data_IF_155788532904
#
_entry.id   IF_155788532904
#
_cell.length_a   1.000
_cell.length_b   1.000
_cell.length_c   1.000
_cell.angle_alpha   90.00
_cell.angle_beta   90.00
_cell.angle_gamma   90.00
#
_symmetry.space_group_name_H-M   'P 1'
#
loop_
_entity.id
_entity.type
_entity.pdbx_description
1 polymer ?
#
# COMPACT_ATOMS: atom_id res chain seq x y z
N UNK A 1 15.04 1.66 27.72
CA UNK A 1 14.01 2.66 26.37
C UNK A 1 14.45 2.80 24.93
N UNK A 2 13.18 2.39 24.69
CA UNK A 2 13.45 1.66 23.31
C UNK A 2 13.66 2.75 22.12
N UNK A 3 14.59 2.61 21.40
CA UNK A 3 14.73 3.15 20.21
C UNK A 3 13.93 2.88 19.33
N UNK A 4 13.12 3.05 18.74
CA UNK A 4 12.50 2.41 17.74
C UNK A 4 12.50 4.16 17.01
N UNK A 5 13.88 4.11 16.64
CA UNK A 5 14.39 5.16 15.31
C UNK A 5 14.56 4.48 14.24
N UNK A 6 13.11 4.68 13.51
CA UNK A 6 13.32 4.70 11.77
C UNK A 6 14.86 5.02 11.46
N UNK A 7 15.23 4.46 10.98
CA UNK A 7 16.81 4.97 10.20
C UNK A 7 16.36 6.00 8.99
N UNK A 8 17.01 6.72 8.74
CA UNK A 8 17.23 7.35 7.73
C UNK A 8 18.13 7.27 6.27
N UNK A 9 17.33 6.78 5.38
CA UNK A 9 17.83 6.98 3.98
C UNK A 9 17.04 7.10 3.38
N UNK A 10 15.75 7.00 3.51
CA UNK A 10 14.71 7.35 2.08
C UNK A 10 14.42 9.00 2.74
N UNK A 11 15.28 9.82 2.73
CA UNK A 11 14.84 11.16 2.90
C UNK A 11 15.39 11.97 1.96
N UNK A 12 15.14 11.87 0.18
CA UNK A 12 16.02 12.57 -0.43
C UNK A 12 14.75 12.65 -1.36
N UNK A 13 13.78 13.32 -1.57
CA UNK A 13 12.71 14.38 -2.03
C UNK A 13 12.27 14.00 -3.05
N UNK A 14 11.27 13.32 -3.38
CA UNK A 14 10.23 13.30 -4.06
C UNK A 14 8.97 12.88 -3.98
N UNK A 15 8.40 14.45 -3.25
CA UNK A 15 7.14 15.40 -4.09
C UNK A 15 5.52 14.50 -3.56
N UNK A 16 4.97 15.11 -3.04
CA UNK A 16 3.52 14.83 -2.80
C UNK A 16 2.81 13.50 -3.30
N UNK A 17 2.43 12.92 -2.06
CA UNK A 17 1.48 11.71 -2.28
C UNK A 17 0.46 11.80 -3.45
N UNK A 18 0.84 10.96 -4.79
CA UNK A 18 -0.45 11.22 -5.14
C UNK A 18 -1.54 11.64 -4.77
N UNK A 19 -2.24 12.72 -6.00
CA UNK A 19 -3.30 13.21 -6.11
C UNK A 19 -4.53 11.54 -5.37
N UNK A 20 -6.00 11.69 -4.80
CA UNK A 20 -6.82 10.92 -5.05
C UNK A 20 -6.93 10.07 -5.90
N UNK A 21 -7.39 11.14 -7.21
CA UNK A 21 -7.60 10.58 -8.62
C UNK A 21 -7.11 9.91 -9.05
N UNK A 22 -5.49 10.56 -8.92
CA UNK A 22 -4.42 9.34 -9.46
C UNK A 22 -4.20 8.13 -8.40
N UNK A 23 -4.34 8.30 -7.59
CA UNK A 23 -4.50 6.48 -6.50
C UNK A 23 -5.19 6.15 -6.69
N UNK A 24 -6.70 6.43 -7.42
CA UNK A 24 -7.84 5.43 -7.30
C UNK A 24 -7.73 4.90 -8.98
N UNK A 25 -7.81 6.14 -9.72
CA UNK A 25 -6.98 5.14 -11.02
C UNK A 25 -5.91 4.29 -11.53
N UNK A 26 -4.56 3.78 -10.42
CA UNK A 26 -3.90 3.27 -10.54
C UNK A 26 -4.10 1.86 -9.50
N UNK A 27 -5.29 2.33 -8.36
CA UNK A 27 -5.42 0.80 -8.13
C UNK A 27 -6.51 0.12 -9.02
N UNK A 28 -7.67 0.69 -9.54
CA UNK A 28 -8.17 0.60 -10.69
C UNK A 28 -7.22 -0.39 -11.95
N UNK A 29 -6.08 0.36 -12.47
CA UNK A 29 -5.94 -0.19 -13.12
C UNK A 29 -5.12 -1.67 -12.79
N UNK A 30 -4.34 -2.26 -11.54
CA UNK A 30 -4.23 -2.72 -10.58
C UNK A 30 -4.79 -4.24 -10.62
N UNK A 31 -6.65 -3.84 -10.23
CA UNK A 31 -7.04 -4.71 -10.41
C UNK A 31 -7.61 -4.99 -11.92
N UNK A 32 -7.50 -4.57 -12.69
CA UNK A 32 -8.33 -4.74 -13.89
C UNK A 32 -6.96 -5.72 -14.30
N UNK A 33 -5.81 -5.44 -14.50
CA UNK A 33 -4.05 -6.52 -15.07
C UNK A 33 -4.54 -7.36 -14.55
N UNK A 34 -4.56 -7.23 -13.10
CA UNK A 34 -4.31 -8.66 -12.25
C UNK A 34 -5.00 -9.70 -11.24
N UNK A 35 -6.39 -8.99 -11.51
CA UNK A 35 -7.59 -9.40 -10.48
C UNK A 35 -8.44 -8.54 -9.81
N UNK A 36 -9.47 -8.99 -9.40
CA UNK A 36 -10.34 -7.93 -8.65
C UNK A 36 -9.85 -8.75 -7.04
N UNK A 37 -9.20 -9.50 -6.78
CA UNK A 37 -8.51 -10.27 -5.40
C UNK A 37 -7.14 -10.00 -5.01
N UNK A 38 -6.20 -8.97 -6.24
CA UNK A 38 -4.96 -8.89 -6.38
C UNK A 38 -4.58 -8.28 -5.12
N UNK A 39 -5.16 -7.68 -4.58
CA UNK A 39 -4.70 -6.34 -3.95
C UNK A 39 -4.63 -7.19 -2.26
N UNK A 40 -5.41 -8.58 -1.93
CA UNK A 40 -5.16 -9.13 -0.82
C UNK A 40 -3.27 -9.01 -0.60
N UNK A 41 -2.93 -9.22 -1.72
CA UNK A 41 -1.54 -9.51 -1.66
C UNK A 41 -0.65 -8.71 -0.50
N UNK A 42 -1.27 -7.38 -0.80
CA UNK A 42 -0.96 -6.66 0.10
C UNK A 42 -1.35 -6.10 1.63
N UNK A 43 -2.65 -5.80 1.62
CA UNK A 43 -3.53 -5.47 2.50
C UNK A 43 -4.45 -6.68 3.39
N UNK A 44 -3.80 -7.65 2.85
CA UNK A 44 -4.73 -8.36 3.46
C UNK A 44 -6.06 -9.27 3.41
N UNK A 45 -6.51 -10.07 3.46
CA UNK A 45 -8.27 -10.59 3.56
C UNK A 45 -9.32 -9.15 3.23
N UNK A 46 -9.16 -8.74 3.65
CA UNK A 46 -10.17 -7.40 3.45
C UNK A 46 -10.13 -6.66 2.74
N UNK A 47 -8.70 -6.72 1.81
CA UNK A 47 -8.93 -5.83 0.42
C UNK A 47 -9.89 -7.21 -1.06
N UNK A 48 -10.33 -8.20 -0.28
CA UNK A 48 -10.84 -9.36 -1.11
C UNK A 48 -12.08 -7.92 -1.80
N UNK A 49 -12.36 -8.19 -2.96
CA UNK A 49 -13.58 -7.61 -4.01
C UNK A 49 -13.13 -6.63 -3.91
N UNK A 50 -12.33 -5.74 -4.87
CA UNK A 50 -11.77 -4.95 -5.10
C UNK A 50 -11.71 -3.35 -4.03
N UNK A 51 -11.31 -3.84 -2.78
CA UNK A 51 -11.26 -3.68 -1.31
C UNK A 51 -12.00 -3.57 -0.48
N UNK A 52 -13.70 -4.07 -1.23
CA UNK A 52 -14.98 -3.94 -0.75
C UNK A 52 -14.52 -4.14 1.33
N UNK A 53 -14.23 -4.41 1.72
CA UNK A 53 -14.13 -4.68 3.34
C UNK A 53 -13.15 -3.76 3.71
N UNK A 54 -12.37 -2.82 3.11
CA UNK A 54 -12.11 -1.52 3.48
C UNK A 54 -12.50 -0.23 3.07
N UNK A 55 -13.94 -0.48 2.47
CA UNK A 55 -14.79 0.58 2.08
C UNK A 55 -14.20 0.71 0.32
N UNK A 56 -13.80 -0.37 -0.38
CA UNK A 56 -13.62 -0.24 -1.49
C UNK A 56 -12.65 1.15 -1.87
N UNK A 57 -12.44 0.87 -3.40
CA UNK A 57 -10.82 1.95 -4.24
C UNK A 57 -11.04 2.98 -3.70
N UNK A 58 -11.93 3.50 -3.95
CA UNK A 58 -12.00 5.12 -4.21
C UNK A 58 -11.70 5.65 -2.37
N UNK A 59 -12.35 4.92 -1.21
CA UNK A 59 -12.11 5.32 0.12
C UNK A 59 -10.60 5.19 0.33
N UNK A 60 -9.84 3.66 0.01
CA UNK A 60 -8.55 3.24 0.17
C UNK A 60 -7.71 4.30 -0.75
N UNK A 61 -7.99 4.95 -1.80
CA UNK A 61 -7.29 5.89 -2.76
C UNK A 61 -6.88 7.10 -1.57
N UNK A 62 -8.51 7.89 -1.55
CA UNK A 62 -8.26 8.53 0.07
C UNK A 62 -7.37 8.59 0.61
N UNK A 63 -7.21 7.34 1.39
CA UNK A 63 -6.65 7.31 2.93
C UNK A 63 -4.71 7.24 2.14
N UNK A 64 -4.53 6.15 1.46
CA UNK A 64 -3.33 5.94 0.94
C UNK A 64 -2.83 7.97 0.29
N UNK A 65 -3.39 8.80 -0.10
CA UNK A 65 -3.14 10.32 -0.83
C UNK A 65 -2.88 10.81 0.91
N UNK A 66 -3.93 11.08 1.43
CA UNK A 66 -4.15 11.72 2.95
C UNK A 66 -3.64 11.36 3.97
N UNK A 67 -3.35 10.16 4.83
CA UNK A 67 -2.92 9.80 5.84
C UNK A 67 -1.81 9.36 5.97
N UNK A 68 -0.89 10.24 6.90
CA UNK A 68 0.49 10.30 6.61
C UNK A 68 1.28 9.18 7.13
N UNK A 69 1.04 8.36 8.28
CA UNK A 69 1.39 7.48 8.66
C UNK A 69 0.90 5.90 8.40
N UNK A 70 1.51 4.64 8.05
CA UNK A 70 0.77 3.33 8.20
C UNK A 70 0.06 2.90 9.17
N UNK A 71 0.24 3.29 10.54
CA UNK A 71 -0.59 2.85 11.94
C UNK A 71 -2.16 3.49 11.47
N UNK A 72 -2.07 5.13 11.46
CA UNK A 72 -2.85 5.46 10.87
C UNK A 72 -3.90 5.23 9.86
N UNK A 73 -3.41 4.75 8.58
CA UNK A 73 -3.80 4.21 7.92
C UNK A 73 -4.41 2.67 8.17
N UNK A 74 -4.02 1.74 8.66
CA UNK A 74 -4.10 0.56 9.58
C UNK A 74 -5.58 0.90 10.02
N UNK A 75 -5.82 1.80 11.11
CA UNK A 75 -6.70 2.19 12.05
C UNK A 75 -7.92 2.48 10.84
N UNK A 76 -7.94 3.48 9.95
CA UNK A 76 -8.98 3.82 9.24
C UNK A 76 -9.71 2.85 8.68
N UNK A 77 -8.22 2.40 8.15
CA UNK A 77 -8.93 0.91 7.26
C UNK A 77 -9.13 -0.52 8.26
N UNK A 78 -9.43 -0.24 9.25
CA UNK A 78 -9.71 -1.57 10.61
C UNK A 78 -8.96 -2.55 9.75
N UNK A 79 -7.48 -2.52 9.97
CA UNK A 79 -6.72 -3.42 9.70
C UNK A 79 -6.11 -3.70 11.47
N UNK A 80 -5.71 -4.68 11.77
CA UNK A 80 -5.46 -5.50 13.15
C UNK A 80 -3.48 -5.08 12.74
N UNK A 81 -2.94 -4.71 13.84
CA UNK A 81 -1.53 -4.78 14.05
C UNK A 81 -0.88 -5.49 13.27
N UNK A 82 -1.16 -6.99 12.92
CA UNK A 82 -0.28 -7.90 12.48
C UNK A 82 -0.76 -7.77 10.58
N UNK A 83 -2.00 -7.27 10.41
CA UNK A 83 -2.13 -6.86 9.12
C UNK A 83 -1.59 -5.65 8.45
N UNK A 84 -1.67 -4.65 9.39
CA UNK A 84 -0.44 -3.61 9.29
C UNK A 84 0.63 -4.03 8.95
N UNK A 85 1.66 -4.37 9.90
CA UNK A 85 3.13 -4.91 9.91
C UNK A 85 3.06 -5.46 8.68
N UNK A 86 2.30 -6.52 8.24
CA UNK A 86 2.04 -7.13 7.01
C UNK A 86 2.18 -6.45 5.81
N UNK A 87 1.42 -5.85 5.91
CA UNK A 87 1.61 -4.67 5.00
C UNK A 87 2.84 -3.92 4.11
N UNK A 88 3.41 -3.10 5.68
CA UNK A 88 4.30 -2.92 5.31
C UNK A 88 5.62 -3.47 5.12
N UNK A 89 5.75 -4.86 5.55
CA UNK A 89 6.63 -5.53 5.20
C UNK A 89 6.46 -6.24 3.99
N UNK A 90 5.36 -5.86 3.10
CA UNK A 90 5.04 -6.27 1.52
C UNK A 90 5.60 -5.09 0.83
N UNK A 91 5.03 -3.37 1.37
CA UNK A 91 5.52 -2.29 0.45
C UNK A 91 7.06 -2.55 0.58
N UNK A 92 7.34 -2.17 1.66
CA UNK A 92 9.14 -2.50 1.69
C UNK A 92 10.12 -3.61 1.21
N UNK A 93 9.62 -4.73 0.89
CA UNK A 93 9.84 -5.49 -0.23
C UNK A 93 9.80 -5.46 -1.18
N UNK A 94 8.70 -4.93 -2.29
CA UNK A 94 8.44 -4.29 -3.40
C UNK A 94 10.17 -3.00 -3.70
N UNK A 95 10.06 -1.78 -2.87
CA UNK A 95 11.25 -1.33 -2.59
C UNK A 95 12.15 -1.60 -2.81
N UNK A 96 12.64 -2.74 -2.03
CA UNK A 96 13.99 -3.20 -2.15
C UNK A 96 14.08 -4.22 -3.44
N UNK A 97 13.01 -4.66 -3.94
CA UNK A 97 12.99 -5.86 -4.93
C UNK A 97 12.91 -7.41 -4.66
N UNK A 98 12.70 -7.47 -3.39
CA UNK A 98 12.54 -8.79 -2.24
C UNK A 98 11.28 -8.90 -1.71
N UNK A 99 10.00 -9.71 -2.06
CA UNK A 99 8.95 -9.90 -1.94
C UNK A 99 8.34 -10.96 -2.31
N UNK A 100 7.88 -12.17 -1.45
CA UNK A 100 7.66 -13.69 -1.95
C UNK A 100 6.14 -13.45 -2.11
N UNK A 101 5.48 -12.20 -1.66
CA UNK A 101 4.24 -12.27 -2.00
C UNK A 101 3.91 -11.90 -3.53
N UNK A 102 4.72 -11.26 -4.63
CA UNK A 102 3.91 -10.42 -5.58
C UNK A 102 5.11 -11.51 -6.13
N UNK A 103 4.56 -11.78 -7.86
CA UNK A 103 5.36 -12.13 -8.57
C UNK A 103 6.86 -10.70 -9.29
N UNK A 104 7.58 -10.86 -9.93
CA UNK A 104 8.29 -9.99 -10.23
C UNK A 104 7.73 -9.03 -11.03
N UNK A 105 6.55 -9.30 -12.14
CA UNK A 105 5.85 -8.34 -12.72
C UNK A 105 4.78 -7.47 -11.97
N UNK A 106 4.24 -7.79 -11.27
CA UNK A 106 3.28 -7.50 -10.06
C UNK A 106 3.97 -6.33 -9.05
N UNK A 107 5.35 -6.79 -8.82
CA UNK A 107 5.88 -5.94 -7.87
C UNK A 107 6.45 -5.10 -8.49
N UNK A 108 7.15 -5.10 -10.00
CA UNK A 108 7.26 -3.68 -10.39
C UNK A 108 6.34 -2.76 -11.14
N UNK A 109 4.96 -3.40 -11.56
CA UNK A 109 3.74 -2.45 -11.81
C UNK A 109 3.29 -1.59 -10.48
N UNK A 110 3.48 -2.37 -9.20
CA UNK A 110 3.43 -1.53 -8.10
C UNK A 110 4.36 -0.36 -7.41
N UNK A 111 5.81 -0.86 -7.90
CA UNK A 111 6.95 -0.47 -7.67
C UNK A 111 6.84 1.43 -7.42
N UNK A 112 6.69 1.89 -9.00
CA UNK A 112 6.40 2.91 -8.50
C UNK A 112 5.25 4.17 -7.98
N UNK A 113 4.56 3.37 -7.70
CA UNK A 113 3.46 4.02 -6.34
C UNK A 113 4.17 3.89 -5.06
N UNK A 114 4.33 2.70 -4.62
CA UNK A 114 5.49 2.45 -3.28
C UNK A 114 6.22 4.00 -2.70
N UNK A 115 7.00 4.13 -4.18
CA UNK A 115 8.05 5.07 -4.22
C UNK A 115 7.68 6.49 -3.93
N UNK A 116 5.99 6.38 -4.14
CA UNK A 116 5.43 8.25 -3.26
C UNK A 116 4.48 8.36 -2.13
N UNK A 117 4.33 6.96 -1.56
CA UNK A 117 3.36 6.92 -0.11
C UNK A 117 4.38 7.01 1.09
#
# INVERSE_FOLDING_TARGET
LKVSKWYPIIYSISATRPPVEETSAFLKALLTAHGKDFLVKVFGPKAKDELAGMGGVDKVAVALSQIPTADLFGTDMKLSEEETMHMMAVLEGILNGSTDELTSNEAADFRFFVQKL
#
